data_IF_836134802779
#
_entry.id   IF_836134802779
#
_cell.length_a   1.000
_cell.length_b   1.000
_cell.length_c   1.000
_cell.angle_alpha   90.00
_cell.angle_beta   90.00
_cell.angle_gamma   90.00
#
_symmetry.space_group_name_H-M   'P 1'
#
loop_
_entity.id
_entity.type
_entity.pdbx_description
1 polymer ?
#
# COMPACT_ATOMS: atom_id res chain seq x y z
N UNK A 1 9.26 -12.46 -17.22
CA UNK A 1 8.18 -12.81 -15.99
C UNK A 1 8.36 -11.35 -15.05
N UNK A 2 7.46 -10.50 -14.83
CA UNK A 2 7.89 -9.35 -13.78
C UNK A 2 7.86 -10.25 -12.47
N UNK A 3 9.00 -9.37 -11.36
CA UNK A 3 9.54 -9.85 -10.01
C UNK A 3 8.50 -9.09 -9.21
N UNK A 4 7.50 -9.03 -8.71
CA UNK A 4 6.77 -8.08 -7.82
C UNK A 4 7.42 -8.00 -6.53
N UNK A 5 7.81 -6.81 -6.34
CA UNK A 5 8.11 -6.23 -5.17
C UNK A 5 7.45 -6.96 -3.89
N UNK A 6 8.23 -6.47 -2.64
CA UNK A 6 7.27 -7.32 -1.45
C UNK A 6 6.00 -6.10 -1.14
N UNK A 7 6.24 -5.25 -1.16
CA UNK A 7 5.32 -4.04 -1.23
C UNK A 7 3.78 -4.41 -2.35
N UNK A 8 3.99 -4.75 -3.50
CA UNK A 8 3.53 -4.96 -4.57
C UNK A 8 2.79 -5.89 -4.13
N UNK A 9 3.35 -7.80 -3.64
CA UNK A 9 2.85 -8.67 -3.26
C UNK A 9 1.89 -8.53 -1.84
N UNK A 10 2.20 -7.22 -1.18
CA UNK A 10 1.02 -7.12 0.26
C UNK A 10 0.22 -6.48 0.00
N UNK A 11 0.22 -5.03 -1.32
CA UNK A 11 -1.01 -4.58 -2.19
C UNK A 11 -1.63 -5.76 -3.21
N UNK A 12 -1.13 -6.56 -3.44
CA UNK A 12 -2.21 -7.56 -4.06
C UNK A 12 -3.00 -8.29 -3.07
N UNK A 13 -2.47 -8.76 -1.66
CA UNK A 13 -3.07 -9.33 -1.22
C UNK A 13 -4.18 -8.41 -0.20
N UNK A 14 -3.74 -7.10 0.30
CA UNK A 14 -4.95 -5.93 0.69
C UNK A 14 -6.11 -6.74 -0.51
N UNK A 15 -6.10 -6.56 -1.82
CA UNK A 15 -7.27 -6.75 -2.64
C UNK A 15 -8.45 -8.27 -2.06
N UNK A 16 -7.55 -8.94 -1.26
CA UNK A 16 -8.76 -10.68 -1.38
C UNK A 16 -9.97 -10.45 -0.96
N UNK A 17 -9.97 -9.55 0.64
CA UNK A 17 -10.89 -9.35 1.36
C UNK A 17 -11.80 -8.47 0.49
N UNK A 18 -11.90 -7.20 -0.20
CA UNK A 18 -12.70 -6.41 -0.56
C UNK A 18 -13.15 -6.92 -1.97
N UNK A 19 -12.50 -7.99 -2.35
CA UNK A 19 -12.60 -8.56 -3.82
C UNK A 19 -13.50 -10.06 -3.22
N UNK A 20 -12.96 -10.66 -2.31
CA UNK A 20 -14.45 -11.57 -1.61
C UNK A 20 -15.75 -10.98 -1.13
N UNK A 21 -15.85 -10.30 -0.42
CA UNK A 21 -16.87 -9.26 -0.45
C UNK A 21 -17.85 -8.71 -1.53
N UNK A 22 -17.49 -8.49 -2.25
CA UNK A 22 -17.96 -8.01 -3.72
C UNK A 22 -18.37 -9.13 -4.07
N UNK A 23 -17.69 -10.64 -4.49
CA UNK A 23 -18.10 -11.67 -4.97
C UNK A 23 -19.15 -12.88 -4.03
N UNK A 24 -18.85 -12.26 -2.57
CA UNK A 24 -19.91 -12.47 -1.99
C UNK A 24 -21.48 -12.31 -1.82
N UNK A 25 -21.45 -10.74 -2.36
CA UNK A 25 -22.72 -10.47 -2.70
C UNK A 25 -23.08 -10.61 -3.90
N UNK A 26 -22.85 -10.86 -4.98
CA UNK A 26 -23.27 -11.26 -6.31
C UNK A 26 -23.47 -13.00 -6.22
N UNK A 27 -23.34 -13.66 -5.72
CA UNK A 27 -23.61 -14.85 -5.24
C UNK A 27 -21.86 -15.83 -5.88
N UNK A 28 -21.50 -16.54 -5.34
CA UNK A 28 -19.85 -16.86 -5.27
C UNK A 28 -19.99 -18.72 -6.28
N UNK A 29 -21.49 -19.15 -6.86
CA UNK A 29 -21.60 -20.03 -7.39
C UNK A 29 -21.73 -19.71 -9.07
N UNK A 30 -21.57 -18.28 -9.32
CA UNK A 30 -21.79 -17.89 -10.55
C UNK A 30 -20.52 -17.78 -11.49
N UNK A 31 -20.79 -19.16 -12.52
CA UNK A 31 -18.99 -18.43 -12.97
C UNK A 31 -18.73 -17.14 -13.99
N UNK A 32 -17.49 -17.01 -14.09
CA UNK A 32 -17.50 -15.57 -14.87
C UNK A 32 -17.92 -15.22 -15.80
N UNK A 33 -17.98 -16.36 -16.77
CA UNK A 33 -19.19 -16.12 -17.81
C UNK A 33 -20.18 -15.68 -17.60
N UNK A 34 -20.94 -16.27 -16.66
CA UNK A 34 -22.30 -15.28 -16.31
C UNK A 34 -22.40 -14.16 -15.50
N UNK A 35 -21.46 -13.56 -15.98
CA UNK A 35 -21.28 -11.79 -15.41
C UNK A 35 -21.67 -10.98 -16.03
N UNK A 36 -22.63 -10.14 -16.14
CA UNK A 36 -22.61 -9.17 -17.02
C UNK A 36 -21.27 -7.84 -16.76
N UNK A 37 -21.40 -7.21 -17.96
CA UNK A 37 -20.20 -6.30 -18.14
C UNK A 37 -20.08 -5.67 -17.01
N UNK A 38 -21.41 -4.53 -16.06
CA UNK A 38 -21.24 -3.99 -15.22
C UNK A 38 -20.77 -4.63 -13.51
N UNK A 39 -20.30 -5.92 -13.69
CA UNK A 39 -20.27 -6.87 -12.65
C UNK A 39 -18.87 -7.16 -12.54
N UNK A 40 -18.32 -7.30 -13.94
CA UNK A 40 -17.17 -7.64 -14.36
C UNK A 40 -16.17 -5.66 -13.99
N UNK A 41 -17.06 -5.05 -14.82
CA UNK A 41 -16.48 -3.70 -14.66
C UNK A 41 -16.01 -3.16 -12.71
N UNK A 42 -17.37 -3.63 -11.87
CA UNK A 42 -17.37 -3.37 -10.33
C UNK A 42 -15.88 -4.14 -9.86
N UNK A 43 -15.71 -5.68 -10.18
CA UNK A 43 -14.42 -6.55 -9.72
C UNK A 43 -13.33 -5.97 -10.12
N UNK A 44 -13.05 -5.11 -11.42
CA UNK A 44 -11.77 -4.55 -11.19
C UNK A 44 -11.96 -2.95 -10.72
N UNK A 45 -12.87 -2.38 -10.43
CA UNK A 45 -12.64 -1.15 -9.64
C UNK A 45 -12.18 -1.59 -8.44
N UNK A 46 -12.63 -2.80 -7.36
CA UNK A 46 -12.65 -2.78 -6.24
C UNK A 46 -10.63 -3.33 -6.56
N UNK A 47 -10.95 -4.21 -7.34
CA UNK A 47 -9.35 -4.39 -6.80
C UNK A 47 -8.47 -3.43 -7.00
N UNK A 48 -8.76 -2.70 -8.25
CA UNK A 48 -7.73 -1.28 -8.59
C UNK A 48 -7.71 -0.43 -7.66
N UNK A 49 -9.30 -0.14 -6.63
CA UNK A 49 -9.13 0.72 -5.52
C UNK A 49 -7.83 0.42 -4.64
N UNK A 50 -8.65 -1.21 -4.21
CA UNK A 50 -7.79 -1.64 -2.84
C UNK A 50 -6.49 -2.26 -2.98
N UNK A 51 -5.73 -1.99 -4.02
CA UNK A 51 -4.27 -2.38 -4.73
C UNK A 51 -3.78 -0.58 -4.44
N UNK A 52 -4.05 -0.05 -4.82
CA UNK A 52 -4.02 1.97 -5.29
C UNK A 52 -4.37 2.54 -3.61
N UNK A 53 -5.25 1.84 -2.95
CA UNK A 53 -5.53 2.41 -1.65
C UNK A 53 -4.24 2.03 -0.44
N UNK A 54 -3.67 0.55 -0.69
CA UNK A 54 -2.88 0.14 -0.18
C UNK A 54 -0.70 0.56 -0.11
N UNK A 55 -0.88 0.88 -1.66
CA UNK A 55 0.51 1.52 -1.87
C UNK A 55 0.54 3.24 -1.84
N UNK A 56 -0.95 4.15 -1.60
CA UNK A 56 -0.48 5.12 -1.02
C UNK A 56 -0.11 5.29 0.67
N UNK A 57 -1.32 4.08 1.39
CA UNK A 57 -0.82 3.81 2.87
C UNK A 57 0.77 3.58 3.01
N UNK A 58 1.42 2.93 2.02
CA UNK A 58 2.85 2.27 2.42
C UNK A 58 3.88 3.35 1.55
N UNK A 59 3.12 3.98 0.83
CA UNK A 59 4.24 5.32 0.05
C UNK A 59 4.66 5.99 1.06
N UNK A 60 3.29 6.53 2.06
CA UNK A 60 3.06 7.27 3.64
C UNK A 60 4.10 6.74 4.20
N UNK A 61 3.65 5.68 4.74
CA UNK A 61 4.13 5.27 5.59
C UNK A 61 5.68 5.59 5.47
N UNK A 62 6.38 5.23 3.97
CA UNK A 62 7.94 4.96 4.30
C UNK A 62 8.35 6.25 4.15
N UNK A 63 7.91 7.58 3.53
CA UNK A 63 7.65 9.22 3.44
C UNK A 63 8.21 9.49 5.03
N UNK A 64 7.11 9.13 5.82
CA UNK A 64 7.28 9.50 7.27
C UNK A 64 8.28 8.97 7.82
N UNK A 65 8.72 7.89 7.80
CA UNK A 65 10.07 7.23 8.16
C UNK A 65 11.30 7.67 7.97
N UNK A 66 11.21 7.95 6.53
CA UNK A 66 12.37 8.56 6.25
C UNK A 66 12.41 10.24 6.57
N UNK A 67 11.81 10.75 6.72
CA UNK A 67 11.53 12.57 7.25
C UNK A 67 11.54 12.45 8.67
N UNK A 68 11.30 11.25 9.80
CA UNK A 68 11.85 10.91 10.89
C UNK A 68 13.55 10.72 11.17
N UNK A 69 13.71 9.84 9.80
CA UNK A 69 15.22 9.13 10.01
C UNK A 69 16.22 10.52 9.89
N UNK A 70 15.83 11.75 8.98
CA UNK A 70 16.53 12.52 9.02
C UNK A 70 16.61 13.78 9.76
N UNK A 71 15.73 13.91 10.82
CA UNK A 71 15.68 14.85 11.56
C UNK A 71 15.76 14.52 12.70
N UNK A 72 16.27 13.19 12.97
CA UNK A 72 16.95 12.38 13.87
C UNK A 72 18.48 12.13 13.83
N UNK A 73 19.12 12.63 12.30
CA UNK A 73 20.23 12.79 11.72
C UNK A 73 20.86 14.14 12.17
N UNK A 74 19.91 14.99 11.78
CA UNK A 74 20.23 16.44 12.21
C UNK A 74 20.40 17.04 13.85
N UNK A 75 19.34 16.92 13.98
CA UNK A 75 19.48 16.79 15.25
C UNK A 75 20.90 16.35 16.37
N UNK A 76 21.48 15.24 16.02
CA UNK A 76 22.77 14.51 16.28
C UNK A 76 23.60 15.07 15.91
N UNK A 77 23.85 15.43 14.93
CA UNK A 77 24.76 16.47 14.08
C UNK A 77 24.82 17.89 14.73
N UNK A 78 23.67 18.52 14.81
CA UNK A 78 23.79 19.69 15.55
C UNK A 78 23.98 19.97 17.37
N UNK A 79 23.97 18.74 18.39
CA UNK A 79 24.05 18.20 19.35
C UNK A 79 26.25 17.54 18.93
N UNK A 80 26.50 17.29 18.23
CA UNK A 80 27.76 16.70 18.34
C UNK A 80 28.68 18.60 17.98
N UNK A 81 28.22 19.11 17.20
CA UNK A 81 28.90 20.57 16.49
C UNK A 81 28.94 21.83 17.87
N UNK A 82 28.07 21.34 19.08
CA UNK A 82 27.70 21.85 20.61
C UNK A 82 28.97 21.53 21.47
N UNK A 83 28.86 20.43 20.96
CA UNK A 83 30.17 20.03 22.55
C UNK A 83 31.38 20.15 21.90
N UNK A 84 31.65 20.64 20.81
CA UNK A 84 33.39 20.52 19.98
C UNK A 84 33.63 22.16 20.43
N UNK A 85 33.60 22.88 20.93
CA UNK A 85 34.62 24.20 21.23
C UNK A 85 35.47 24.15 22.43
N UNK A 86 36.40 23.36 23.13
CA UNK A 86 37.18 24.03 23.70
C UNK A 86 38.01 25.23 23.64
N UNK A 87 37.94 26.05 24.88
CA UNK A 87 38.62 27.58 25.44
C UNK A 87 40.33 27.08 25.34
#
# INVERSE_FOLDING_TARGET
MIDPSDMELAAMASCLAPLGDYVGSIGMQRPLADYRKEEVLMLVEVVVTAYQEHMLVEHERIAEKDRAFFEERLSRQCQRASTGVPF
#
